data_IF_322559994079
#
_entry.id   IF_322559994079
#
_cell.length_a   1.000
_cell.length_b   1.000
_cell.length_c   1.000
_cell.angle_alpha   90.00
_cell.angle_beta   90.00
_cell.angle_gamma   90.00
#
_symmetry.space_group_name_H-M   'P 1'
#
loop_
_entity.id
_entity.type
_entity.pdbx_description
1 polymer ?
#
# COMPACT_ATOMS: atom_id res chain seq x y z
N UNK A 1 -25.56 -1.48 -48.30
CA UNK A 1 -25.36 -0.34 -47.03
C UNK A 1 -25.91 -1.10 -45.62
N UNK A 2 -25.46 -1.54 -44.86
CA UNK A 2 -25.75 -1.45 -43.38
C UNK A 2 -25.08 -2.25 -42.25
N UNK A 3 -23.67 -2.91 -42.98
CA UNK A 3 -22.75 -2.77 -41.75
C UNK A 3 -22.18 -1.84 -41.09
N UNK A 4 -22.18 -0.74 -41.31
CA UNK A 4 -21.54 0.33 -41.36
C UNK A 4 -22.39 0.93 -39.95
N UNK A 5 -23.64 0.88 -39.45
CA UNK A 5 -24.91 1.33 -38.59
C UNK A 5 -24.60 1.05 -37.34
N UNK A 6 -24.07 -0.44 -36.98
CA UNK A 6 -23.98 -1.54 -36.01
C UNK A 6 -22.60 -1.20 -35.70
N UNK A 7 -21.65 -0.74 -36.01
CA UNK A 7 -20.23 -0.68 -35.34
C UNK A 7 -19.81 1.26 -34.48
N UNK A 8 -21.12 1.68 -34.87
CA UNK A 8 -20.91 2.73 -34.20
C UNK A 8 -21.52 2.81 -32.66
N UNK A 9 -22.34 2.39 -32.34
CA UNK A 9 -22.97 2.25 -30.88
C UNK A 9 -21.80 1.32 -30.65
N UNK A 10 -21.61 0.47 -30.51
CA UNK A 10 -20.40 -1.12 -30.41
C UNK A 10 -19.30 -0.33 -29.60
N UNK A 11 -18.74 0.93 -30.19
CA UNK A 11 -17.39 1.55 -29.76
C UNK A 11 -18.09 2.41 -28.66
N UNK A 12 -19.44 3.05 -28.77
CA UNK A 12 -19.61 3.75 -27.83
C UNK A 12 -20.19 3.75 -26.33
N UNK A 13 -20.63 1.93 -26.50
CA UNK A 13 -20.62 1.11 -25.60
C UNK A 13 -19.49 0.70 -24.57
N UNK A 14 -18.70 0.10 -25.49
CA UNK A 14 -17.15 -0.28 -25.31
C UNK A 14 -16.66 1.09 -24.51
N UNK A 15 -16.58 2.07 -24.51
CA UNK A 15 -15.68 3.57 -24.05
C UNK A 15 -16.69 3.75 -22.75
N UNK A 16 -18.05 3.40 -22.66
CA UNK A 16 -18.88 4.10 -20.98
C UNK A 16 -18.64 2.28 -20.09
N UNK A 17 -17.98 1.18 -20.64
CA UNK A 17 -17.60 0.65 -19.57
C UNK A 17 -16.27 0.83 -19.24
N UNK A 18 -15.37 1.35 -20.06
CA UNK A 18 -14.26 1.93 -19.46
C UNK A 18 -13.79 2.95 -18.45
N UNK A 19 -15.53 3.58 -18.67
CA UNK A 19 -15.59 4.74 -17.31
C UNK A 19 -15.89 3.95 -15.90
N UNK A 20 -16.83 3.22 -16.12
CA UNK A 20 -17.21 2.75 -14.79
C UNK A 20 -16.29 1.49 -13.75
N UNK A 21 -15.02 1.66 -14.46
CA UNK A 21 -14.11 1.21 -13.36
C UNK A 21 -13.47 1.88 -12.97
N UNK A 22 -13.36 3.29 -12.14
CA UNK A 22 -12.85 4.27 -11.45
C UNK A 22 -14.48 4.32 -10.49
N UNK A 23 -14.53 3.51 -10.16
CA UNK A 23 -15.61 3.71 -8.66
C UNK A 23 -14.61 3.69 -7.52
N UNK A 24 -14.64 5.17 -6.78
CA UNK A 24 -13.82 5.64 -5.73
C UNK A 24 -14.25 3.99 -4.90
N UNK A 25 -13.01 3.70 -4.77
CA UNK A 25 -12.68 2.27 -3.55
C UNK A 25 -13.08 3.37 -2.45
N UNK A 26 -14.03 3.57 -1.66
CA UNK A 26 -14.41 3.67 -0.37
C UNK A 26 -13.40 3.66 0.60
N UNK A 27 -11.86 3.83 0.85
CA UNK A 27 -10.64 4.14 1.39
C UNK A 27 -10.57 5.12 1.72
N UNK A 28 -11.28 5.86 3.31
CA UNK A 28 -10.78 7.25 3.63
C UNK A 28 -9.58 7.62 3.30
N UNK A 29 -9.35 8.63 2.87
CA UNK A 29 -7.86 9.02 3.29
C UNK A 29 -7.43 8.61 4.31
N UNK A 30 -5.80 8.09 4.51
CA UNK A 30 -5.30 7.56 5.65
C UNK A 30 -5.56 8.79 6.58
N UNK A 31 -5.57 9.15 8.35
CA UNK A 31 -5.60 9.97 8.67
C UNK A 31 -3.99 10.50 8.87
N UNK A 32 -3.69 11.53 9.67
CA UNK A 32 -2.32 12.29 9.57
C UNK A 32 -1.69 11.56 10.14
N UNK A 33 -1.67 10.53 11.72
CA UNK A 33 -1.16 9.72 11.90
C UNK A 33 -1.01 8.52 11.54
N UNK A 34 -1.64 7.94 10.64
CA UNK A 34 -1.31 6.72 9.14
C UNK A 34 -0.43 7.56 8.29
N UNK A 35 -0.51 8.64 8.36
CA UNK A 35 0.49 8.56 6.74
C UNK A 35 2.23 9.02 7.70
N UNK A 36 1.88 9.50 8.79
CA UNK A 36 3.22 9.51 9.55
C UNK A 36 3.60 8.26 10.27
N UNK A 37 2.77 6.96 10.18
CA UNK A 37 3.38 6.03 10.47
C UNK A 37 3.85 4.98 9.07
N UNK A 38 3.14 5.35 8.16
CA UNK A 38 3.80 4.95 6.91
C UNK A 38 4.98 5.46 6.52
N UNK A 39 5.41 6.79 6.36
CA UNK A 39 6.70 7.56 6.22
C UNK A 39 7.48 6.81 7.49
N UNK A 40 7.35 6.42 8.79
CA UNK A 40 8.36 5.65 9.85
C UNK A 40 8.39 4.60 9.49
N UNK A 41 7.33 3.57 8.84
CA UNK A 41 7.33 2.71 8.36
C UNK A 41 8.41 2.49 7.05
N UNK A 42 8.28 3.35 6.29
CA UNK A 42 9.70 2.92 5.21
C UNK A 42 11.16 3.56 5.63
N UNK A 43 10.95 4.73 6.21
CA UNK A 43 12.76 4.47 6.31
C UNK A 43 13.19 3.42 7.73
N UNK A 44 12.14 3.33 8.62
CA UNK A 44 12.68 1.64 9.76
C UNK A 44 12.86 0.43 8.81
N UNK A 45 11.98 0.32 7.62
CA UNK A 45 12.45 -1.01 7.00
C UNK A 45 13.90 -0.72 5.87
N UNK A 46 14.40 0.50 5.45
CA UNK A 46 15.36 0.86 4.99
C UNK A 46 16.38 0.35 6.18
N UNK A 47 16.34 1.14 7.26
CA UNK A 47 17.43 1.31 8.81
C UNK A 47 17.26 -0.59 8.91
N UNK A 48 16.31 -1.61 9.06
CA UNK A 48 16.18 -2.87 9.74
C UNK A 48 17.26 -3.54 8.26
N UNK A 49 16.85 -2.93 7.09
CA UNK A 49 17.77 -4.02 6.16
C UNK A 49 18.97 -3.55 6.11
N UNK A 50 19.48 -1.80 6.47
CA UNK A 50 20.76 -2.09 6.64
C UNK A 50 21.95 -2.46 7.61
N UNK A 51 21.23 -3.01 8.63
CA UNK A 51 21.48 -3.27 10.06
C UNK A 51 21.61 -5.08 9.62
N UNK A 52 20.28 -5.84 8.64
CA UNK A 52 20.34 -6.71 8.67
C UNK A 52 19.92 -7.02 7.27
N UNK A 53 21.87 -6.88 6.44
CA UNK A 53 21.52 -7.40 4.81
C UNK A 53 21.16 -8.34 4.54
N UNK A 54 22.01 -9.26 5.06
CA UNK A 54 21.37 -10.70 4.79
C UNK A 54 19.92 -11.44 4.88
N UNK A 55 19.58 -12.29 4.43
CA UNK A 55 17.94 -13.32 4.77
C UNK A 55 16.70 -12.49 4.24
N UNK A 56 16.06 -12.82 4.78
CA UNK A 56 14.52 -11.94 4.33
C UNK A 56 14.39 -10.50 5.22
N UNK A 57 14.29 -9.89 4.32
CA UNK A 57 13.63 -8.29 4.91
C UNK A 57 12.49 -7.96 5.20
N UNK A 58 11.80 -8.90 6.38
CA UNK A 58 10.05 -9.06 6.64
C UNK A 58 9.94 -9.52 8.18
N UNK A 59 8.71 -9.53 8.64
CA UNK A 59 8.60 -9.79 10.20
C UNK A 59 8.95 -11.41 10.70
N UNK A 60 9.11 -11.68 9.49
CA UNK A 60 9.18 -13.27 9.52
C UNK A 60 10.80 -13.78 10.07
N UNK A 61 11.66 -12.97 9.55
CA UNK A 61 13.04 -12.80 10.31
C UNK A 61 12.88 -11.90 11.63
N UNK A 62 13.18 -12.47 12.67
CA UNK A 62 13.23 -12.06 14.04
C UNK A 62 14.23 -10.95 14.48
N UNK A 63 15.56 -11.14 13.58
CA UNK A 63 16.63 -10.00 13.43
C UNK A 63 16.11 -8.78 12.78
N UNK A 64 15.66 -8.60 11.55
CA UNK A 64 15.00 -7.57 10.61
C UNK A 64 14.17 -7.28 11.64
N UNK A 65 13.24 -7.95 12.48
CA UNK A 65 11.63 -7.39 12.64
C UNK A 65 12.55 -6.64 14.11
N UNK A 66 13.41 -7.22 15.07
CA UNK A 66 13.41 -6.77 15.95
C UNK A 66 13.91 -5.13 15.35
N UNK A 67 15.08 -5.08 14.60
CA UNK A 67 15.56 -3.30 14.22
C UNK A 67 14.49 -2.68 13.62
N UNK A 68 13.74 -3.28 13.09
CA UNK A 68 12.49 -2.33 12.52
C UNK A 68 11.26 -2.05 13.96
N UNK A 69 11.19 -2.53 14.52
CA UNK A 69 10.58 -2.37 16.03
C UNK A 69 11.58 -1.22 17.00
N UNK A 70 12.32 -1.56 16.96
CA UNK A 70 13.13 -0.32 17.52
C UNK A 70 12.94 0.71 16.66
N UNK A 71 13.42 0.99 15.70
CA UNK A 71 13.38 2.34 14.54
C UNK A 71 11.83 2.49 14.85
N UNK A 72 10.64 2.03 14.58
CA UNK A 72 9.53 2.74 15.04
C UNK A 72 9.05 3.07 16.29
N UNK A 73 9.33 2.67 17.61
CA UNK A 73 8.92 2.73 18.83
C UNK A 73 9.98 3.97 18.76
N UNK A 74 11.06 4.18 17.81
CA UNK A 74 12.06 5.59 18.62
C UNK A 74 11.58 6.83 17.83
N UNK A 75 10.32 6.50 16.89
CA UNK A 75 9.45 7.71 15.97
C UNK A 75 8.04 7.36 17.02
N UNK A 76 8.07 6.90 17.91
CA UNK A 76 6.68 7.24 18.53
C UNK A 76 5.80 6.22 18.07
N UNK A 77 5.79 5.35 17.42
CA UNK A 77 4.60 4.14 16.83
C UNK A 77 4.50 3.27 17.98
N UNK A 78 3.30 3.22 18.67
CA UNK A 78 2.85 2.26 19.78
C UNK A 78 2.98 1.01 18.96
N UNK A 79 3.21 -0.68 19.99
CA UNK A 79 2.64 -1.65 19.47
C UNK A 79 1.47 -1.92 18.84
N UNK A 80 0.21 -1.41 19.76
CA UNK A 80 -1.36 -1.48 18.87
C UNK A 80 -1.22 -0.53 17.69
N UNK A 81 -0.24 0.04 17.03
CA UNK A 81 -0.26 0.81 15.38
C UNK A 81 0.63 -0.24 14.52
N UNK A 82 1.64 -0.66 15.73
CA UNK A 82 2.74 -1.85 14.70
C UNK A 82 2.08 -3.09 14.61
N UNK A 83 1.11 -3.31 15.09
CA UNK A 83 0.42 -4.67 15.06
C UNK A 83 -0.89 -4.85 13.55
N UNK A 84 -1.20 -3.21 13.43
CA UNK A 84 -2.19 -2.92 11.78
C UNK A 84 -1.44 -3.07 11.21
N UNK A 85 0.19 -3.00 11.07
CA UNK A 85 0.92 -3.15 9.89
C UNK A 85 1.67 -4.35 9.81
N UNK A 86 1.27 -5.47 10.15
CA UNK A 86 2.18 -6.50 10.32
C UNK A 86 0.41 -7.93 9.83
N UNK A 87 -0.59 -7.36 10.41
CA UNK A 87 -1.54 -7.89 10.50
C UNK A 87 -2.86 -7.37 9.45
#
# INVERSE_FOLDING_TARGET
MKKFKIIMPLILALGLFALAGCAPRDHAPPTFEEQQAQAAKAQCSEEATAMNSEGVHNSSNPFWASYFEMCMHRLGVTDAELKKMWY
#
